data_IF_589900316314
#
_entry.id   IF_589900316314
#
_cell.length_a   1.000
_cell.length_b   1.000
_cell.length_c   1.000
_cell.angle_alpha   90.00
_cell.angle_beta   90.00
_cell.angle_gamma   90.00
#
_symmetry.space_group_name_H-M   'P 1'
#
loop_
_entity.id
_entity.type
_entity.pdbx_description
1 polymer ?
#
# COMPACT_ATOMS: atom_id res chain seq x y z
N UNK A 1 31.06 48.04 -26.66
CA UNK A 1 31.46 45.99 -26.40
C UNK A 1 32.04 46.07 -27.80
N UNK A 2 33.15 45.48 -27.66
CA UNK A 2 34.66 45.85 -28.50
C UNK A 2 34.12 43.95 -29.42
N UNK A 3 34.49 43.89 -30.56
CA UNK A 3 34.67 43.08 -31.62
C UNK A 3 35.17 41.71 -30.87
N UNK A 4 36.26 41.97 -30.12
CA UNK A 4 36.94 40.72 -29.56
C UNK A 4 36.29 40.10 -28.64
N UNK A 5 35.24 40.92 -27.51
CA UNK A 5 34.57 40.56 -26.59
C UNK A 5 33.48 39.57 -26.68
N UNK A 6 32.86 40.10 -27.83
CA UNK A 6 31.37 39.40 -28.90
C UNK A 6 32.03 37.95 -29.43
N UNK A 7 33.72 37.67 -29.82
CA UNK A 7 34.28 36.42 -30.48
C UNK A 7 34.55 35.78 -29.55
N UNK A 8 35.15 36.04 -28.17
CA UNK A 8 34.90 35.47 -27.54
C UNK A 8 33.74 34.86 -26.43
N UNK A 9 32.67 35.69 -26.27
CA UNK A 9 31.54 35.33 -25.82
C UNK A 9 30.66 34.05 -26.98
N UNK A 10 30.70 34.48 -27.91
CA UNK A 10 30.35 33.28 -29.20
C UNK A 10 31.16 32.18 -28.94
N UNK A 11 32.28 32.34 -28.15
CA UNK A 11 32.84 30.80 -28.52
C UNK A 11 32.47 29.98 -26.78
N UNK A 12 31.79 30.09 -25.88
CA UNK A 12 31.96 29.87 -24.64
C UNK A 12 29.88 29.44 -25.10
N UNK A 13 29.23 30.00 -25.89
CA UNK A 13 28.09 30.06 -26.07
C UNK A 13 27.79 28.15 -25.84
N UNK A 14 28.45 27.34 -27.32
CA UNK A 14 28.84 26.55 -27.32
C UNK A 14 28.54 25.49 -25.72
N UNK A 15 30.00 25.71 -25.15
CA UNK A 15 30.33 25.31 -24.25
C UNK A 15 28.88 25.41 -23.25
N UNK A 16 28.30 26.26 -23.13
CA UNK A 16 27.18 26.71 -22.04
C UNK A 16 25.88 25.76 -22.27
N UNK A 17 25.47 25.93 -24.14
CA UNK A 17 24.69 24.75 -24.28
C UNK A 17 25.09 23.24 -24.15
N UNK A 18 26.29 23.15 -23.92
CA UNK A 18 26.51 21.33 -23.75
C UNK A 18 26.61 20.95 -22.69
N UNK A 19 26.93 22.14 -21.80
CA UNK A 19 26.68 21.94 -19.96
C UNK A 19 25.12 21.59 -19.68
N UNK A 20 24.54 22.80 -20.07
CA UNK A 20 22.76 22.64 -19.94
C UNK A 20 22.43 21.46 -20.34
N UNK A 21 22.69 20.42 -21.28
CA UNK A 21 21.40 19.54 -21.97
C UNK A 21 22.59 18.21 -20.84
N UNK A 22 23.54 18.10 -20.61
CA UNK A 22 24.59 17.26 -20.03
C UNK A 22 23.37 17.23 -18.24
N UNK A 23 23.42 18.79 -17.83
CA UNK A 23 23.10 18.65 -16.45
C UNK A 23 21.56 17.99 -16.90
N UNK A 24 20.42 18.59 -17.90
CA UNK A 24 19.18 18.21 -18.11
C UNK A 24 18.90 16.88 -18.44
N UNK A 25 19.65 16.12 -18.87
CA UNK A 25 20.22 14.40 -19.20
C UNK A 25 20.58 14.24 -17.58
N UNK A 26 21.38 14.56 -17.19
CA UNK A 26 21.48 13.42 -15.59
C UNK A 26 20.30 13.64 -14.66
N UNK A 27 19.63 15.06 -14.95
CA UNK A 27 18.79 14.77 -14.04
C UNK A 27 17.50 14.37 -14.20
N UNK A 28 16.93 14.54 -15.73
CA UNK A 28 15.83 13.09 -16.69
C UNK A 28 16.51 11.61 -15.91
N UNK A 29 17.52 11.62 -16.32
CA UNK A 29 17.99 9.83 -15.83
C UNK A 29 17.87 9.72 -14.68
N UNK A 30 18.53 10.28 -13.64
CA UNK A 30 17.97 10.78 -12.07
C UNK A 30 16.42 10.45 -12.08
N UNK A 31 15.74 10.99 -12.50
CA UNK A 31 14.49 11.03 -12.39
C UNK A 31 13.85 9.32 -12.67
N UNK A 32 14.33 8.85 -14.39
CA UNK A 32 13.96 8.04 -14.40
C UNK A 32 14.10 6.50 -13.40
N UNK A 33 15.70 6.91 -13.12
CA UNK A 33 16.20 5.79 -11.70
C UNK A 33 15.83 5.69 -10.35
N UNK A 34 15.12 6.97 -10.13
CA UNK A 34 14.26 6.90 -8.90
C UNK A 34 12.83 6.18 -8.92
N UNK A 35 12.14 6.57 -10.16
CA UNK A 35 11.25 5.64 -10.65
C UNK A 35 11.38 4.15 -10.94
N UNK A 36 12.21 4.11 -11.08
CA UNK A 36 12.40 2.44 -11.98
C UNK A 36 12.95 1.67 -10.57
N UNK A 37 12.75 2.51 -9.17
CA UNK A 37 12.77 1.70 -7.80
C UNK A 37 12.13 -0.12 -7.54
N UNK A 38 12.67 -0.62 -7.40
CA UNK A 38 11.81 -2.18 -7.94
C UNK A 38 10.74 -2.40 -6.92
N UNK A 39 9.44 -1.94 -7.10
CA UNK A 39 8.14 -2.65 -5.95
C UNK A 39 8.78 -3.95 -5.06
N UNK A 40 9.40 -3.79 -3.94
CA UNK A 40 9.07 -5.04 -3.37
C UNK A 40 7.86 -5.63 -2.35
N UNK A 41 7.68 -7.15 -2.92
CA UNK A 41 6.10 -7.85 -2.90
C UNK A 41 6.18 -8.59 -1.53
N UNK A 42 5.24 -7.86 -0.97
CA UNK A 42 4.77 -8.50 0.93
C UNK A 42 4.59 -9.80 0.92
N UNK A 43 3.41 -10.49 -0.30
CA UNK A 43 2.76 -11.77 -0.10
C UNK A 43 3.77 -12.47 -0.75
N UNK A 44 4.58 -13.46 -0.58
CA UNK A 44 5.60 -14.00 -1.77
C UNK A 44 5.34 -16.03 -1.46
N UNK A 45 4.72 -16.31 -0.57
CA UNK A 45 3.96 -17.57 -0.16
C UNK A 45 2.76 -17.58 0.21
N UNK A 46 1.80 -17.75 -0.39
CA UNK A 46 0.47 -18.16 -0.25
C UNK A 46 0.17 -19.16 1.05
N UNK A 47 0.68 -19.34 1.79
CA UNK A 47 0.64 -20.36 2.82
C UNK A 47 1.56 -20.01 4.03
N UNK A 48 2.00 -18.97 4.25
CA UNK A 48 2.59 -18.28 5.28
C UNK A 48 1.82 -17.13 5.22
N UNK A 49 1.60 -16.79 6.80
CA UNK A 49 0.87 -15.75 7.36
C UNK A 49 1.96 -14.72 7.76
N UNK A 50 1.92 -13.47 7.03
CA UNK A 50 2.11 -12.32 7.07
C UNK A 50 1.30 -11.41 8.62
N UNK A 51 2.20 -11.17 9.42
CA UNK A 51 1.51 -10.32 10.09
C UNK A 51 1.64 -8.58 9.94
N UNK A 52 0.86 -8.27 9.89
CA UNK A 52 0.25 -6.51 9.10
C UNK A 52 -0.22 -5.99 10.24
N UNK A 53 0.03 -5.12 10.29
CA UNK A 53 -0.09 -3.91 11.86
C UNK A 53 -0.94 -3.17 11.39
N UNK A 54 -1.79 -2.57 12.34
CA UNK A 54 -3.55 -1.53 12.04
C UNK A 54 -2.61 -0.62 12.39
N UNK A 55 -2.71 0.82 11.48
CA UNK A 55 -2.37 1.65 11.72
C UNK A 55 -2.80 3.14 11.72
N UNK A 56 -4.40 2.79 11.08
CA UNK A 56 -5.03 3.79 10.39
C UNK A 56 -6.30 2.94 10.91
N UNK A 57 -7.09 3.59 11.41
CA UNK A 57 -8.79 3.02 11.65
C UNK A 57 -9.53 4.53 11.03
N UNK A 58 -10.74 4.49 10.42
CA UNK A 58 -11.31 5.58 10.35
C UNK A 58 -12.99 4.98 9.85
N UNK A 59 -13.86 5.86 10.66
CA UNK A 59 -14.94 5.10 10.59
C UNK A 59 -15.47 6.33 9.05
N UNK A 60 -16.05 5.29 8.51
CA UNK A 60 -16.76 5.64 7.08
C UNK A 60 -17.89 6.47 7.52
N UNK A 61 -18.69 5.32 8.00
CA UNK A 61 -20.37 5.33 8.53
C UNK A 61 -20.49 4.70 10.05
N UNK A 62 -21.64 4.68 10.31
CA UNK A 62 -22.44 3.53 11.33
C UNK A 62 -21.69 2.64 11.63
N UNK A 63 -21.98 1.84 10.35
CA UNK A 63 -21.31 0.43 10.27
C UNK A 63 -20.28 0.32 8.90
N UNK A 64 -19.52 0.84 8.85
CA UNK A 64 -18.40 0.81 7.55
C UNK A 64 -17.25 1.37 8.42
N UNK A 65 -16.01 0.59 8.59
CA UNK A 65 -15.19 1.12 8.37
C UNK A 65 -13.63 1.33 7.44
N UNK A 66 -12.91 2.19 7.41
CA UNK A 66 -11.53 1.75 6.46
C UNK A 66 -10.50 1.22 7.77
N UNK A 67 -9.75 0.07 7.13
CA UNK A 67 -8.69 -0.18 8.19
C UNK A 67 -7.37 -0.35 7.16
N UNK A 68 -6.36 0.44 7.60
CA UNK A 68 -5.30 0.53 6.89
C UNK A 68 -3.75 -0.43 7.50
N UNK A 69 -3.67 -1.10 7.57
CA UNK A 69 -2.22 -2.45 7.70
C UNK A 69 -1.01 -2.24 7.21
N UNK A 70 -0.21 -1.74 7.64
CA UNK A 70 1.45 -1.37 7.11
C UNK A 70 2.01 -2.32 6.54
N UNK A 71 2.40 -2.56 5.77
CA UNK A 71 3.60 -3.59 5.06
C UNK A 71 4.87 -2.88 5.40
N UNK A 72 5.90 -4.34 4.88
CA UNK A 72 7.04 -4.22 5.64
C UNK A 72 7.87 -3.05 5.73
N UNK A 73 7.30 -1.95 4.68
CA UNK A 73 7.99 -0.93 4.29
C UNK A 73 7.37 -0.25 3.47
N UNK A 74 8.04 1.57 3.43
CA UNK A 74 6.64 2.11 2.66
C UNK A 74 6.64 1.76 0.82
N UNK A 75 8.21 0.71 0.76
CA UNK A 75 8.42 0.72 -0.22
C UNK A 75 8.00 -0.83 -1.10
N UNK A 76 7.00 -1.08 -0.12
CA UNK A 76 6.55 -2.72 -0.53
C UNK A 76 5.26 -2.01 -1.12
N UNK A 77 4.59 -3.41 -1.97
CA UNK A 77 3.43 -3.47 -2.26
C UNK A 77 2.71 -4.73 -1.84
N UNK A 78 1.49 -5.32 -1.97
CA UNK A 78 0.73 -6.13 -1.05
C UNK A 78 1.22 -7.62 -1.78
N UNK A 79 1.19 -7.41 -3.30
CA UNK A 79 1.45 -8.66 -4.10
C UNK A 79 0.60 -9.03 -4.00
N UNK A 80 -0.96 -8.65 -5.01
CA UNK A 80 -2.22 -9.17 -4.69
C UNK A 80 -2.13 -8.78 -6.36
N UNK A 81 -2.82 -9.48 -7.21
CA UNK A 81 -3.12 -10.04 -8.31
C UNK A 81 -4.14 -9.70 -8.66
N UNK A 82 -4.70 -9.17 -10.09
CA UNK A 82 -6.31 -8.66 -9.76
C UNK A 82 -7.21 -10.14 -9.93
N UNK A 83 -8.55 -9.85 -9.27
CA UNK A 83 -8.94 -10.92 -9.13
C UNK A 83 -8.92 -11.68 -8.38
N UNK A 84 -8.01 -11.74 -7.51
CA UNK A 84 -7.37 -12.40 -5.95
C UNK A 84 -7.90 -12.13 -4.39
N UNK A 85 -7.64 -12.51 -3.69
CA UNK A 85 -8.04 -12.20 -2.57
C UNK A 85 -7.15 -12.68 -1.19
N UNK A 86 -7.28 -12.31 0.21
CA UNK A 86 -6.28 -12.46 1.01
C UNK A 86 -7.07 -13.41 1.99
N UNK A 87 -6.86 -13.81 2.90
CA UNK A 87 -7.27 -14.42 3.71
C UNK A 87 -6.53 -14.01 4.96
N UNK A 88 -7.57 -13.25 5.99
CA UNK A 88 -7.45 -12.68 7.33
C UNK A 88 -7.87 -13.75 8.56
N UNK A 89 -6.39 -14.57 9.80
CA UNK A 89 -6.77 -14.55 10.46
C UNK A 89 -6.46 -14.30 11.98
N UNK A 90 -7.13 -15.05 12.52
CA UNK A 90 -7.75 -14.55 14.22
C UNK A 90 -8.59 -15.31 15.07
N UNK A 91 -7.63 -15.06 16.27
CA UNK A 91 -7.96 -15.46 17.51
C UNK A 91 -9.55 -14.86 18.24
N UNK A 92 -10.76 -15.46 17.73
CA UNK A 92 -11.98 -14.75 18.66
C UNK A 92 -12.67 -15.65 19.76
N UNK A 93 -12.52 -15.57 20.70
CA UNK A 93 -12.87 -16.55 21.95
C UNK A 93 -12.54 -17.74 21.87
N UNK A 94 -11.05 -17.62 21.93
CA UNK A 94 -10.25 -18.88 21.71
C UNK A 94 -10.57 -19.93 20.08
N UNK A 95 -11.17 -19.66 19.23
CA UNK A 95 -11.37 -20.20 18.04
C UNK A 95 -10.41 -19.61 17.26
N UNK A 96 -10.05 -20.25 16.13
CA UNK A 96 -9.28 -19.71 15.01
C UNK A 96 -10.76 -19.61 13.95
N UNK A 97 -10.71 -17.88 13.61
CA UNK A 97 -11.47 -17.47 12.38
C UNK A 97 -10.42 -17.05 11.31
N UNK A 98 -11.25 -18.02 10.48
CA UNK A 98 -10.35 -17.60 8.82
C UNK A 98 -11.25 -16.58 8.13
N UNK A 99 -11.32 -15.34 7.02
CA UNK A 99 -12.38 -15.08 6.63
C UNK A 99 -11.35 -14.00 5.61
N UNK A 100 -11.95 -14.21 4.06
CA UNK A 100 -11.14 -13.98 3.03
C UNK A 100 -12.17 -12.54 2.30
N UNK A 101 -10.99 -11.44 2.38
CA UNK A 101 -11.22 -10.05 1.87
C UNK A 101 -10.49 -9.35 0.91
N UNK A 102 -10.92 -8.79 -0.13
CA UNK A 102 -10.49 -8.12 -0.77
C UNK A 102 -10.08 -6.66 -0.77
N UNK A 103 -8.59 -6.15 -0.93
CA UNK A 103 -8.45 -5.41 -0.43
C UNK A 103 -8.83 -3.89 -0.90
N UNK A 104 -9.32 -2.50 -0.92
CA UNK A 104 -9.64 -1.94 -1.65
C UNK A 104 -8.43 -1.04 -2.56
N UNK A 105 -6.75 -1.07 -1.57
CA UNK A 105 -5.71 -0.63 -2.09
C UNK A 105 -5.21 -1.87 -3.52
N UNK A 106 -4.78 -1.02 -4.43
CA UNK A 106 -3.93 -2.06 -5.86
C UNK A 106 -2.88 -1.50 -5.73
N UNK A 107 -1.58 -2.53 -6.03
CA UNK A 107 -0.23 -2.70 -5.95
C UNK A 107 0.44 -1.30 -7.01
N UNK A 108 -0.41 -1.07 -7.74
CA UNK A 108 -0.28 -0.31 -9.18
C UNK A 108 0.15 1.42 -8.29
N UNK A 109 -0.94 1.59 -7.86
CA UNK A 109 -1.19 3.04 -6.85
C UNK A 109 -0.48 3.42 -5.28
N UNK A 110 -1.12 1.98 -4.70
CA UNK A 110 -0.55 2.24 -3.32
C UNK A 110 0.87 1.30 -2.74
N UNK A 111 1.36 1.89 -1.99
CA UNK A 111 2.91 1.18 -1.19
C UNK A 111 2.88 1.62 -0.16
N UNK A 112 3.42 0.55 0.46
CA UNK A 112 3.54 0.53 2.43
C UNK A 112 2.74 0.34 2.64
N UNK A 113 1.25 0.23 2.46
CA UNK A 113 -0.09 0.06 3.29
C UNK A 113 -0.94 -0.94 2.39
N UNK A 114 -1.86 -1.88 3.06
CA UNK A 114 -2.98 -2.56 2.45
C UNK A 114 -3.97 -1.90 3.22
N UNK A 115 -5.31 -1.41 2.51
CA UNK A 115 -6.84 -0.95 2.87
C UNK A 115 -7.47 -1.78 2.77
N UNK A 116 -8.48 -1.90 3.68
CA UNK A 116 -9.44 -3.24 3.76
C UNK A 116 -10.51 -1.69 4.57
N UNK A 117 -11.77 -2.06 2.92
CA UNK A 117 -13.28 -1.26 3.84
C UNK A 117 -14.18 -2.73 4.18
N UNK A 118 -14.36 -2.56 5.42
CA UNK A 118 -15.07 -3.50 5.89
C UNK A 118 -16.42 -3.24 6.49
N UNK A 119 -17.34 -3.73 6.37
CA UNK A 119 -18.97 -3.40 7.22
C UNK A 119 -18.81 -4.34 8.59
N UNK A 120 -18.96 -3.58 9.73
CA UNK A 120 -18.98 -4.52 11.14
C UNK A 120 -20.31 -4.71 10.78
N UNK A 121 -20.86 -6.24 11.48
CA UNK A 121 -21.80 -6.71 12.01
C UNK A 121 -22.17 -6.87 13.27
N UNK A 122 -22.42 -5.92 13.65
CA UNK A 122 -22.60 -6.01 15.29
C UNK A 122 -23.02 -6.90 15.81
N UNK A 123 -22.98 -7.41 17.10
CA UNK A 123 -24.11 -8.00 17.98
C UNK A 123 -25.62 -7.30 18.09
N UNK A 124 -26.48 -7.90 18.17
CA UNK A 124 -27.90 -7.70 18.44
C UNK A 124 -28.39 -6.71 17.49
N UNK A 125 -28.11 -6.45 16.37
CA UNK A 125 -28.55 -5.45 15.43
C UNK A 125 -29.77 -6.70 14.59
N UNK A 126 -29.51 -8.06 14.37
CA UNK A 126 -30.16 -8.33 13.41
C UNK A 126 -30.83 -9.83 14.05
N UNK A 127 -31.61 -10.32 14.03
CA UNK A 127 -33.05 -11.12 14.75
C UNK A 127 -32.29 -12.53 14.56
N UNK A 128 -31.83 -12.53 13.02
CA UNK A 128 -31.27 -14.15 12.79
C UNK A 128 -30.07 -14.03 13.53
N UNK A 129 -28.98 -13.37 13.30
CA UNK A 129 -27.45 -12.79 14.01
C UNK A 129 -27.51 -12.01 14.89
N UNK A 130 -27.90 -13.26 15.96
CA UNK A 130 -27.70 -11.76 17.24
C UNK A 130 -26.51 -11.72 17.73
N UNK A 131 -25.80 -12.64 17.86
CA UNK A 131 -24.07 -12.57 17.90
C UNK A 131 -22.85 -11.43 17.41
N UNK A 132 -23.87 -11.20 15.72
CA UNK A 132 -23.02 -10.23 15.03
C UNK A 132 -21.87 -11.11 13.97
N UNK A 133 -21.06 -10.47 13.43
CA UNK A 133 -19.84 -11.21 12.58
C UNK A 133 -18.34 -11.15 13.97
N UNK A 134 -18.05 -12.21 13.47
CA UNK A 134 -16.80 -12.27 14.71
C UNK A 134 -16.21 -11.58 13.88
N UNK A 135 -15.28 -12.11 12.70
CA UNK A 135 -14.29 -11.34 12.30
C UNK A 135 -14.30 -9.43 12.37
N UNK A 136 -15.70 -9.11 11.63
CA UNK A 136 -15.98 -7.79 11.37
C UNK A 136 -16.05 -7.07 12.76
N UNK A 137 -16.51 -8.12 14.12
CA UNK A 137 -16.39 -7.19 15.29
C UNK A 137 -14.75 -7.27 15.79
N UNK A 138 -14.33 -8.22 16.04
CA UNK A 138 -12.58 -8.70 15.73
C UNK A 138 -11.98 -7.38 15.36
N UNK A 139 -11.80 -7.07 14.48
CA UNK A 139 -11.46 -6.36 13.63
C UNK A 139 -11.94 -4.50 14.19
N UNK A 140 -13.36 -4.40 14.29
CA UNK A 140 -13.70 -2.82 15.19
C UNK A 140 -12.83 -2.87 15.93
N UNK A 141 -12.75 -3.52 17.01
CA UNK A 141 -12.19 -3.99 18.63
C UNK A 141 -10.75 -3.36 18.48
N UNK A 142 -9.94 -3.66 17.47
CA UNK A 142 -8.35 -3.80 17.23
C UNK A 142 -7.82 -2.76 17.59
N UNK A 143 -7.03 -2.64 18.23
CA UNK A 143 -6.32 -1.34 18.88
C UNK A 143 -5.35 -0.80 17.60
N UNK A 144 -5.01 0.35 17.64
CA UNK A 144 -3.83 0.92 16.65
C UNK A 144 -2.53 0.13 16.87
N UNK A 145 -1.86 -0.07 16.18
CA UNK A 145 -0.88 -0.69 16.92
C UNK A 145 -0.75 -2.36 17.18
N UNK A 146 -2.05 -3.13 16.76
CA UNK A 146 -1.98 -4.86 16.90
C UNK A 146 -1.83 -4.71 15.50
N UNK A 147 -1.71 -6.26 15.29
CA UNK A 147 -1.17 -7.04 14.40
C UNK A 147 -2.66 -7.65 13.93
N UNK A 148 -2.99 -8.07 12.42
CA UNK A 148 -3.51 -9.19 12.18
C UNK A 148 -2.72 -10.37 11.01
N UNK A 149 -3.28 -11.51 11.42
CA UNK A 149 -2.20 -12.46 10.37
C UNK A 149 -2.89 -12.36 8.82
N UNK A 150 -2.10 -12.00 7.74
CA UNK A 150 -2.61 -11.99 6.66
C UNK A 150 -2.16 -13.20 5.77
N UNK A 151 -3.30 -13.67 4.84
CA UNK A 151 -2.03 -14.98 3.98
C UNK A 151 -2.69 -14.79 2.31
N UNK A 152 -2.25 -15.19 1.00
CA UNK A 152 -2.46 -14.88 0.07
C UNK A 152 -1.38 -14.52 -0.62
N UNK A 153 -1.43 -14.43 -2.40
CA UNK A 153 -2.71 -14.10 -2.77
C UNK A 153 -3.25 -15.96 -3.08
N UNK A 154 -4.27 -15.54 -3.01
CA UNK A 154 -5.71 -16.91 -3.34
C UNK A 154 -7.09 -16.13 -4.50
N UNK A 155 -6.56 -17.27 -5.11
CA UNK A 155 -7.81 -17.75 -6.54
C UNK A 155 -8.79 -18.40 -6.09
N UNK A 156 -10.24 -18.25 -6.86
CA UNK A 156 -11.03 -19.06 -6.74
C UNK A 156 -11.21 -20.62 -7.08
#
# INVERSE_FOLDING_TARGET
MDNADRSRSLKFIPLFVGVGIFLASVVIARYYFIKKRSKKTTLLDPNVKYPLQLVEKVNISHDTRLFRFALPSEHHILGLPNGQHVYLSAKVDGKLVVRPYTPTSNDDEHMGHMDLVVKVYFKNQHPKFPEGGKMSQYLNDMGIGETIDVRGPMAY
#
